data_IF_939715560687
#
_entry.id   IF_939715560687
#
_cell.length_a   1.000
_cell.length_b   1.000
_cell.length_c   1.000
_cell.angle_alpha   90.00
_cell.angle_beta   90.00
_cell.angle_gamma   90.00
#
_symmetry.space_group_name_H-M   'P 1'
#
loop_
_entity.id
_entity.type
_entity.pdbx_description
1 polymer ?
#
# COMPACT_ATOMS: atom_id res chain seq x y z
N UNK A 1 26.24 49.86 41.70
CA UNK A 1 24.98 48.96 42.11
C UNK A 1 23.75 48.78 40.81
N UNK A 2 24.33 47.93 40.33
CA UNK A 2 23.47 46.88 39.32
C UNK A 2 23.04 45.28 39.88
N UNK A 3 22.07 45.10 40.59
CA UNK A 3 22.10 43.43 41.08
C UNK A 3 21.31 42.84 39.89
N UNK A 4 22.07 41.69 39.05
CA UNK A 4 21.29 41.10 38.18
C UNK A 4 20.53 39.95 39.02
N UNK A 5 19.09 40.14 38.43
CA UNK A 5 17.76 39.28 38.48
C UNK A 5 18.52 37.95 37.83
N UNK A 6 19.06 36.85 38.21
CA UNK A 6 18.86 35.63 37.54
C UNK A 6 17.49 34.75 37.92
N UNK A 7 16.85 35.06 36.71
CA UNK A 7 15.51 34.03 36.39
C UNK A 7 16.06 32.54 36.24
N UNK A 8 15.60 32.23 37.79
CA UNK A 8 16.21 30.56 37.60
C UNK A 8 14.34 29.78 36.73
N UNK A 9 14.58 29.32 35.80
CA UNK A 9 14.11 28.23 35.32
C UNK A 9 13.05 27.30 36.10
N UNK A 10 12.51 27.49 36.45
CA UNK A 10 11.95 26.19 37.41
C UNK A 10 11.30 25.12 36.59
N UNK A 11 11.75 24.04 36.81
CA UNK A 11 11.38 22.70 35.86
C UNK A 11 9.85 22.06 36.10
N UNK A 12 8.87 22.62 35.02
CA UNK A 12 7.68 21.83 35.15
C UNK A 12 7.30 20.85 35.68
N UNK A 13 7.47 20.19 36.23
CA UNK A 13 6.99 19.13 36.84
C UNK A 13 5.92 18.60 36.40
N UNK A 14 5.68 18.01 35.31
CA UNK A 14 4.46 17.27 34.53
C UNK A 14 4.12 16.16 35.44
N UNK A 15 2.99 16.22 36.26
CA UNK A 15 2.61 15.11 37.27
C UNK A 15 2.47 13.95 36.35
N UNK A 16 3.49 13.07 35.89
CA UNK A 16 3.33 11.75 36.00
C UNK A 16 2.04 10.93 36.26
N UNK A 17 0.49 10.38 36.23
CA UNK A 17 -0.09 9.62 36.54
C UNK A 17 0.56 8.36 36.85
N UNK A 18 0.79 8.19 38.26
CA UNK A 18 1.66 6.95 38.59
C UNK A 18 0.15 6.40 39.48
N UNK A 19 -1.14 6.51 39.27
CA UNK A 19 -1.94 5.16 39.53
C UNK A 19 -1.72 4.39 38.68
N UNK A 20 -2.03 3.10 39.19
CA UNK A 20 -2.02 2.13 38.93
C UNK A 20 -3.18 1.46 38.16
N UNK A 21 -4.32 2.01 38.41
CA UNK A 21 -5.43 1.33 38.33
C UNK A 21 -5.74 2.13 36.95
N UNK A 22 -5.36 3.26 36.66
CA UNK A 22 -5.38 4.56 35.34
C UNK A 22 -4.38 3.72 34.43
N UNK A 23 -2.92 3.51 34.32
CA UNK A 23 -2.24 2.90 33.64
C UNK A 23 -2.69 1.36 33.90
N UNK A 24 -3.49 0.78 34.00
CA UNK A 24 -3.95 -0.90 33.77
C UNK A 24 -4.88 -0.49 32.81
N UNK A 25 -5.75 0.41 33.13
CA UNK A 25 -7.37 1.00 32.09
C UNK A 25 -6.38 1.08 31.20
N UNK A 26 -5.93 2.58 30.84
CA UNK A 26 -5.30 2.93 29.50
C UNK A 26 -4.25 1.58 28.59
N UNK A 27 -3.79 0.97 29.49
CA UNK A 27 -2.82 -0.57 28.80
C UNK A 27 -3.80 -1.19 28.12
N UNK A 28 -4.83 -2.20 28.93
CA UNK A 28 -6.08 -2.59 28.52
C UNK A 28 -6.56 -2.16 27.32
N UNK A 29 -7.22 -0.56 26.98
CA UNK A 29 -7.49 -0.03 26.14
C UNK A 29 -6.87 -0.39 24.98
N UNK A 30 -5.57 0.41 25.36
CA UNK A 30 -4.66 0.31 23.69
C UNK A 30 -4.10 -1.41 23.35
N UNK A 31 -4.60 -1.98 24.35
CA UNK A 31 -4.32 -3.57 23.51
C UNK A 31 -5.93 -3.90 23.32
N UNK A 32 -6.76 -4.00 23.40
CA UNK A 32 -7.98 -3.94 22.60
C UNK A 32 -8.07 -3.47 21.17
N UNK A 33 -7.65 -1.93 21.38
CA UNK A 33 -7.49 -0.99 20.33
C UNK A 33 -6.39 -2.16 19.22
N UNK A 34 -5.34 -2.65 19.45
CA UNK A 34 -4.00 -3.24 18.51
C UNK A 34 -5.49 -4.60 17.78
N UNK A 35 -6.04 -5.18 18.55
CA UNK A 35 -7.18 -6.89 18.31
C UNK A 35 -7.84 -5.51 16.87
N UNK A 36 -8.63 -4.42 17.31
CA UNK A 36 -9.16 -3.63 16.38
C UNK A 36 -8.56 -3.24 14.77
N UNK A 37 -7.10 -2.98 15.02
CA UNK A 37 -6.62 -2.79 13.95
C UNK A 37 -6.28 -3.87 13.10
N UNK A 38 -5.97 -4.75 13.64
CA UNK A 38 -5.54 -6.43 13.16
C UNK A 38 -6.67 -6.69 12.47
N UNK A 39 -8.24 -6.67 12.76
CA UNK A 39 -9.42 -6.88 12.33
C UNK A 39 -9.48 -6.30 11.18
N UNK A 40 -9.46 -4.66 11.22
CA UNK A 40 -9.51 -3.67 10.09
C UNK A 40 -8.51 -4.21 8.55
N UNK A 41 -7.64 -4.41 9.02
CA UNK A 41 -5.99 -5.07 8.08
C UNK A 41 -6.33 -6.11 7.63
N UNK A 42 -7.44 -7.15 8.04
CA UNK A 42 -7.55 -8.41 7.46
C UNK A 42 -8.96 -8.24 6.67
N UNK A 43 -9.53 -7.36 7.00
CA UNK A 43 -10.64 -6.99 6.38
C UNK A 43 -10.18 -6.56 4.80
N UNK A 44 -9.28 -5.41 5.00
CA UNK A 44 -9.18 -4.62 3.87
C UNK A 44 -8.14 -5.31 2.71
N UNK A 45 -7.27 -6.31 3.42
CA UNK A 45 -6.94 -7.62 2.68
C UNK A 45 -7.71 -8.48 2.14
N UNK A 46 -8.79 -8.29 2.53
CA UNK A 46 -9.80 -9.52 1.54
C UNK A 46 -10.75 -8.84 0.57
N UNK A 47 -10.94 -7.24 0.88
CA UNK A 47 -11.07 -6.52 -0.02
C UNK A 47 -10.31 -6.21 -1.43
N UNK A 48 -8.82 -6.00 -0.93
CA UNK A 48 -8.17 -6.16 -1.67
C UNK A 48 -7.74 -6.88 -3.03
N UNK A 49 -8.07 -8.77 -2.41
CA UNK A 49 -7.97 -9.77 -3.43
C UNK A 49 -9.18 -9.97 -4.44
N UNK A 50 -10.24 -9.12 -3.94
CA UNK A 50 -11.83 -9.14 -4.73
C UNK A 50 -11.33 -8.28 -5.58
N UNK A 51 -10.65 -7.12 -5.32
CA UNK A 51 -10.08 -5.93 -6.54
C UNK A 51 -9.50 -6.48 -7.77
N UNK A 52 -8.32 -7.46 -7.08
CA UNK A 52 -7.29 -7.95 -7.32
C UNK A 52 -8.09 -9.06 -8.55
N UNK A 53 -8.97 -9.79 -8.22
CA UNK A 53 -9.52 -10.92 -8.87
C UNK A 53 -10.80 -10.09 -10.06
N UNK A 54 -11.70 -8.78 -9.69
CA UNK A 54 -12.28 -8.05 -10.87
C UNK A 54 -11.44 -7.36 -11.53
N UNK A 55 -10.10 -7.11 -11.16
CA UNK A 55 -9.06 -6.25 -12.24
C UNK A 55 -8.63 -7.52 -13.28
N UNK A 56 -8.67 -8.81 -13.41
CA UNK A 56 -8.20 -10.14 -13.76
C UNK A 56 -9.24 -10.38 -14.65
N UNK A 57 -10.37 -10.41 -14.18
CA UNK A 57 -12.04 -11.19 -14.89
C UNK A 57 -11.89 -9.60 -16.28
N UNK A 58 -12.06 -8.39 -15.44
CA UNK A 58 -12.03 -7.70 -16.94
C UNK A 58 -10.76 -8.16 -17.89
N UNK A 59 -9.68 -7.84 -17.75
CA UNK A 59 -8.63 -8.20 -18.76
C UNK A 59 -9.09 -9.16 -19.63
N UNK A 60 -9.83 -10.55 -18.97
CA UNK A 60 -10.25 -11.43 -20.03
C UNK A 60 -11.28 -11.23 -20.43
N UNK A 61 -12.60 -10.00 -19.83
CA UNK A 61 -13.62 -9.75 -21.02
C UNK A 61 -12.63 -9.02 -21.86
N UNK A 62 -12.04 -7.82 -22.00
CA UNK A 62 -11.16 -7.40 -23.03
C UNK A 62 -11.03 -8.18 -23.86
N UNK A 63 -10.21 -9.30 -23.38
CA UNK A 63 -9.25 -10.04 -24.25
C UNK A 63 -10.46 -10.53 -25.30
N UNK A 64 -11.49 -11.36 -24.98
CA UNK A 64 -12.88 -11.21 -25.34
C UNK A 64 -13.58 -10.54 -26.39
N UNK A 65 -13.18 -9.60 -25.68
CA UNK A 65 -14.10 -8.46 -26.85
C UNK A 65 -12.48 -8.20 -28.22
N UNK A 66 -11.68 -8.19 -27.94
CA UNK A 66 -10.85 -7.81 -28.97
C UNK A 66 -10.69 -9.25 -30.14
N UNK A 67 -11.25 -10.42 -30.08
CA UNK A 67 -10.97 -12.05 -30.32
C UNK A 67 -12.61 -11.53 -31.44
N UNK A 68 -13.47 -10.89 -30.65
CA UNK A 68 -14.90 -10.76 -30.98
C UNK A 68 -15.11 -9.46 -31.97
N UNK A 69 -14.07 -8.73 -32.27
CA UNK A 69 -13.76 -7.45 -32.75
C UNK A 69 -13.28 -8.32 -34.33
N UNK A 70 -12.37 -9.40 -34.14
CA UNK A 70 -11.54 -9.53 -34.64
C UNK A 70 -12.08 -10.46 -35.85
N UNK A 71 -13.24 -11.26 -34.79
CA UNK A 71 -13.97 -12.36 -35.84
C UNK A 71 -15.09 -11.47 -36.87
N UNK A 72 -15.73 -10.43 -35.92
CA UNK A 72 -16.28 -9.57 -36.90
C UNK A 72 -15.78 -9.02 -37.99
N UNK A 73 -14.67 -8.15 -37.69
CA UNK A 73 -14.06 -7.88 -38.97
C UNK A 73 -13.58 -8.47 -39.99
N UNK A 74 -13.03 -10.09 -39.82
CA UNK A 74 -12.97 -10.83 -41.01
C UNK A 74 -14.58 -11.22 -41.79
N UNK A 75 -15.26 -11.07 -40.43
CA UNK A 75 -16.69 -11.60 -40.82
C UNK A 75 -17.37 -10.34 -42.62
N UNK A 76 -17.13 -9.23 -41.82
CA UNK A 76 -17.51 -8.21 -42.39
C UNK A 76 -16.60 -7.95 -44.00
N UNK A 77 -15.34 -8.19 -43.75
CA UNK A 77 -14.53 -8.59 -45.29
C UNK A 77 -15.09 -9.30 -46.31
N UNK A 78 -15.98 -10.53 -45.72
CA UNK A 78 -16.02 -11.45 -46.83
C UNK A 78 -17.44 -11.14 -46.92
N UNK A 79 -18.38 -10.50 -46.74
CA UNK A 79 -19.26 -9.88 -47.11
C UNK A 79 -19.38 -8.65 -47.65
N UNK A 80 -18.41 -7.75 -47.67
CA UNK A 80 -18.39 -6.79 -48.65
C UNK A 80 -17.65 -7.56 -50.15
N UNK A 81 -16.73 -8.28 -50.19
CA UNK A 81 -16.47 -9.19 -50.92
C UNK A 81 -17.61 -9.47 -51.61
N UNK A 82 -18.70 -10.23 -51.42
CA UNK A 82 -19.93 -11.04 -51.87
C UNK A 82 -20.73 -10.13 -52.19
N UNK A 83 -21.02 -8.84 -51.45
CA UNK A 83 -22.38 -8.04 -51.95
C UNK A 83 -22.65 -7.46 -53.66
N UNK A 84 -21.25 -7.56 -54.11
CA UNK A 84 -21.31 -7.07 -55.79
C UNK A 84 -21.92 -8.15 -56.08
N UNK A 85 -22.02 -9.20 -56.41
CA UNK A 85 -22.92 -10.21 -56.86
C UNK A 85 -23.84 -11.10 -56.71
N UNK A 86 -24.67 -9.97 -55.52
CA UNK A 86 -26.05 -9.91 -55.27
C UNK A 86 -27.09 -8.96 -56.09
N UNK A 87 -28.19 -9.67 -55.91
CA UNK A 87 -28.76 -8.65 -56.65
C UNK A 87 -29.45 -7.29 -56.24
N UNK A 88 -29.96 -6.54 -56.79
CA UNK A 88 -30.08 -5.05 -56.00
C UNK A 88 -30.75 -5.02 -54.73
N UNK A 89 -31.85 -5.55 -54.72
CA UNK A 89 -32.62 -5.25 -53.21
C UNK A 89 -31.89 -6.57 -52.19
N UNK A 90 -31.03 -7.49 -52.30
CA UNK A 90 -30.12 -8.15 -51.76
C UNK A 90 -28.46 -7.35 -51.15
N UNK A 91 -27.87 -6.13 -52.02
CA UNK A 91 -27.56 -5.44 -51.97
C UNK A 91 -27.31 -4.45 -50.86
N UNK A 92 -28.40 -3.82 -51.12
CA UNK A 92 -29.46 -3.05 -49.96
C UNK A 92 -29.39 -3.66 -48.38
N UNK A 93 -29.90 -4.35 -48.44
CA UNK A 93 -29.76 -5.57 -47.27
C UNK A 93 -27.93 -5.40 -46.32
N UNK A 94 -27.15 -6.04 -47.73
CA UNK A 94 -25.79 -6.13 -47.35
C UNK A 94 -25.37 -5.05 -46.48
N UNK A 95 -25.44 -3.86 -47.31
CA UNK A 95 -24.87 -2.85 -47.31
C UNK A 95 -25.34 -1.87 -45.83
N UNK A 96 -26.63 -2.23 -45.21
CA UNK A 96 -27.06 -2.50 -43.64
C UNK A 96 -26.24 -3.19 -43.03
N UNK A 97 -26.10 -4.51 -43.14
CA UNK A 97 -25.22 -5.41 -42.32
C UNK A 97 -24.27 -4.94 -41.64
N UNK A 98 -23.12 -4.48 -43.51
CA UNK A 98 -22.03 -3.79 -43.16
C UNK A 98 -21.97 -2.62 -42.08
N UNK A 99 -22.92 -1.95 -42.39
CA UNK A 99 -23.29 -0.59 -41.35
C UNK A 99 -23.02 -1.27 -39.86
N UNK A 100 -23.75 -2.32 -40.02
CA UNK A 100 -24.19 -2.48 -37.93
C UNK A 100 -23.36 -3.02 -37.20
N UNK A 101 -22.16 -4.04 -38.28
CA UNK A 101 -21.24 -4.47 -38.28
C UNK A 101 -19.89 -3.63 -37.73
N UNK A 102 -19.90 -2.54 -38.34
CA UNK A 102 -19.23 -1.48 -38.30
C UNK A 102 -19.45 -0.54 -37.33
N UNK A 103 -20.76 -0.27 -36.46
CA UNK A 103 -21.50 0.21 -35.46
C UNK A 103 -20.53 -0.86 -34.38
N UNK A 104 -21.12 -2.38 -34.30
CA UNK A 104 -21.01 -3.46 -33.40
C UNK A 104 -19.31 -3.26 -33.02
N UNK A 105 -18.46 -3.18 -34.21
CA UNK A 105 -17.13 -2.75 -33.82
C UNK A 105 -16.98 -1.83 -33.35
N UNK A 106 -17.27 -0.77 -33.85
CA UNK A 106 -16.87 0.39 -32.88
C UNK A 106 -17.52 0.04 -31.49
N UNK A 107 -18.48 0.14 -30.73
CA UNK A 107 -19.35 -0.04 -29.61
C UNK A 107 -18.38 -1.35 -29.04
N UNK A 108 -17.77 -2.08 -29.45
CA UNK A 108 -17.26 -3.47 -28.64
C UNK A 108 -15.82 -2.85 -28.22
N UNK A 109 -15.01 -2.42 -29.15
CA UNK A 109 -13.59 -1.72 -28.75
C UNK A 109 -13.81 -0.53 -27.76
N UNK A 110 -14.70 0.09 -27.83
CA UNK A 110 -15.28 1.38 -26.83
C UNK A 110 -15.37 0.46 -25.21
N UNK A 111 -16.12 -0.32 -25.69
CA UNK A 111 -16.33 -1.46 -24.27
C UNK A 111 -15.00 -1.93 -23.98
N UNK A 112 -13.83 -2.29 -24.35
CA UNK A 112 -12.90 -2.95 -24.76
C UNK A 112 -11.83 -2.29 -24.10
N UNK A 113 -11.54 -1.22 -23.98
CA UNK A 113 -11.08 0.42 -23.99
C UNK A 113 -11.86 0.63 -22.39
N UNK A 114 -13.02 0.95 -22.25
CA UNK A 114 -13.32 1.09 -21.04
C UNK A 114 -13.06 -0.10 -19.63
N UNK A 115 -13.25 -1.48 -20.06
CA UNK A 115 -12.57 -2.11 -19.03
C UNK A 115 -11.33 -2.37 -18.98
N UNK A 116 -10.46 -2.43 -20.10
CA UNK A 116 -9.30 -2.46 -19.61
C UNK A 116 -8.94 -1.21 -18.76
N UNK A 117 -9.83 0.11 -19.52
CA UNK A 117 -8.93 0.89 -17.73
C UNK A 117 -9.47 0.68 -16.63
N UNK A 118 -10.90 0.14 -16.46
CA UNK A 118 -11.39 -0.26 -15.65
C UNK A 118 -10.23 -1.20 -14.34
N UNK A 119 -10.17 -2.19 -15.24
CA UNK A 119 -8.73 -3.56 -14.77
C UNK A 119 -7.40 -2.73 -14.44
N UNK A 120 -7.14 -1.60 -14.91
CA UNK A 120 -5.65 -0.58 -14.25
C UNK A 120 -6.36 0.00 -13.22
N UNK A 121 -7.10 0.72 -13.19
CA UNK A 121 -7.64 1.39 -11.92
C UNK A 121 -8.10 0.50 -10.68
N UNK A 122 -8.50 -0.57 -10.98
CA UNK A 122 -8.56 -1.36 -9.63
C UNK A 122 -7.36 -2.28 -9.47
N UNK A 123 -6.07 -2.34 -10.27
CA UNK A 123 -5.20 -2.77 -9.95
C UNK A 123 -4.56 -1.86 -9.36
N UNK A 124 -4.06 -0.83 -9.72
CA UNK A 124 -3.97 0.47 -9.04
C UNK A 124 -4.38 0.76 -7.20
N UNK A 125 -5.55 0.80 -7.10
CA UNK A 125 -6.42 0.88 -6.08
C UNK A 125 -6.16 -0.67 -4.76
N UNK A 126 -5.76 -1.46 -5.74
CA UNK A 126 -5.50 -2.50 -5.19
C UNK A 126 -3.79 -2.61 -4.04
N UNK A 127 -3.04 -1.99 -4.88
CA UNK A 127 -1.64 -1.59 -4.56
C UNK A 127 -1.59 -1.04 -3.61
N UNK A 128 -2.07 0.57 -3.50
CA UNK A 128 -2.57 1.75 -2.33
C UNK A 128 -2.93 0.92 -1.73
N UNK A 129 -4.01 0.39 -1.24
CA UNK A 129 -4.39 -0.37 -0.57
C UNK A 129 -4.08 -1.23 0.59
N UNK A 130 -2.91 -2.21 -0.17
CA UNK A 130 -1.97 -3.20 0.41
C UNK A 130 -1.20 -1.89 1.30
N UNK A 131 -0.51 -0.95 0.45
CA UNK A 131 0.61 -0.13 1.74
C UNK A 131 0.04 0.40 2.26
N UNK A 132 -1.35 0.90 2.38
CA UNK A 132 -1.92 1.83 3.21
C UNK A 132 -2.55 0.52 4.55
N UNK A 133 -2.00 -0.94 4.82
CA UNK A 133 -2.89 -2.03 5.21
C UNK A 133 -0.90 -2.08 5.93
N UNK A 134 -0.30 -1.65 5.35
CA UNK A 134 1.01 -1.95 5.82
C UNK A 134 1.52 -0.63 6.31
N UNK A 135 1.11 0.40 6.64
CA UNK A 135 1.24 1.08 7.10
C UNK A 135 0.81 1.59 8.50
N UNK A 136 -0.75 0.76 8.41
CA UNK A 136 -1.31 0.26 9.28
C UNK A 136 -1.17 -0.69 10.33
N UNK A 137 -0.41 -1.72 9.94
CA UNK A 137 0.38 -2.37 10.88
C UNK A 137 1.39 -1.77 11.15
N UNK A 138 2.74 -1.21 10.41
CA UNK A 138 3.34 -0.74 11.32
C UNK A 138 3.76 -0.10 12.05
N UNK A 139 2.34 0.87 12.02
CA UNK A 139 1.98 2.35 13.26
C UNK A 139 1.43 1.35 14.63
N UNK A 140 0.46 -0.04 14.49
CA UNK A 140 0.33 -0.60 16.04
C UNK A 140 1.69 -1.58 16.10
N UNK A 141 2.58 -2.08 15.54
CA UNK A 141 3.87 -2.56 16.00
C UNK A 141 4.62 -1.53 16.57
N UNK A 142 4.93 -0.10 15.93
CA UNK A 142 5.44 0.86 17.25
C UNK A 142 4.76 1.08 18.19
N UNK A 143 3.62 0.58 18.40
CA UNK A 143 2.73 1.25 19.78
C UNK A 143 2.78 -0.42 20.44
N UNK A 144 2.92 -1.40 20.06
CA UNK A 144 3.94 -2.43 20.78
C UNK A 144 5.17 -1.91 21.39
N UNK A 145 6.23 -1.74 20.77
CA UNK A 145 7.29 -1.12 21.34
C UNK A 145 7.66 -0.43 22.49
N UNK A 146 6.78 0.75 22.38
CA UNK A 146 6.36 1.91 23.29
C UNK A 146 5.98 1.07 24.35
N UNK A 147 4.70 0.69 24.15
CA UNK A 147 4.21 -0.35 25.65
C UNK A 147 5.07 -1.14 26.25
N UNK A 148 5.89 -1.72 25.46
CA UNK A 148 6.98 -2.69 26.47
C UNK A 148 7.96 -2.00 27.20
N UNK A 149 8.29 -0.81 26.23
CA UNK A 149 9.22 0.28 27.36
C UNK A 149 8.29 0.71 28.73
N UNK A 150 7.38 0.90 28.20
CA UNK A 150 6.62 2.15 29.73
C UNK A 150 6.22 0.70 30.86
N UNK A 151 5.51 -0.28 30.40
CA UNK A 151 5.30 -1.56 31.04
C UNK A 151 6.47 -2.16 31.61
N UNK A 152 7.53 -2.06 31.20
CA UNK A 152 8.89 -2.53 31.35
C UNK A 152 9.18 -4.20 31.66
N UNK A 153 8.32 -4.75 30.37
CA UNK A 153 8.58 -6.23 30.50
C UNK A 153 9.11 -6.36 29.08
N UNK A 154 9.83 -5.89 28.40
CA UNK A 154 10.89 -5.98 27.40
C UNK A 154 9.65 -7.11 26.31
N UNK A 155 8.47 -6.68 26.05
CA UNK A 155 7.74 -7.60 24.76
C UNK A 155 7.90 -6.99 23.89
N UNK A 156 9.26 -6.42 23.17
CA UNK A 156 9.40 -6.10 21.94
C UNK A 156 9.25 -7.17 20.88
N UNK A 157 8.16 -7.06 19.82
CA UNK A 157 8.37 -8.62 18.91
C UNK A 157 8.52 -9.07 18.56
N UNK A 158 9.56 -9.82 18.83
CA UNK A 158 11.09 -10.53 18.03
C UNK A 158 10.62 -10.84 16.89
N UNK A 159 9.94 -10.71 16.04
CA UNK A 159 9.63 -11.02 14.66
C UNK A 159 11.16 -10.42 13.86
N UNK A 160 11.24 -11.62 12.88
CA UNK A 160 12.01 -11.80 12.02
C UNK A 160 11.82 -10.42 11.05
N UNK A 161 12.62 -9.82 10.37
CA UNK A 161 12.62 -8.97 9.00
C UNK A 161 11.96 -9.51 8.19
N UNK A 162 11.89 -10.87 7.79
CA UNK A 162 11.77 -11.22 6.87
C UNK A 162 10.26 -12.20 6.67
N UNK A 163 9.76 -12.67 8.33
CA UNK A 163 8.71 -13.23 9.14
C UNK A 163 7.45 -12.19 9.23
N UNK A 164 8.07 -10.70 9.16
CA UNK A 164 6.86 -9.78 9.52
C UNK A 164 5.83 -9.59 8.72
N UNK A 165 4.90 -8.68 8.26
CA UNK A 165 3.80 -8.45 7.26
C UNK A 165 4.22 -8.18 6.11
N UNK A 166 5.03 -6.72 6.52
CA UNK A 166 5.82 -6.22 5.61
C UNK A 166 6.67 -6.74 4.71
N UNK A 167 7.58 -7.95 5.67
CA UNK A 167 8.58 -8.36 5.24
C UNK A 167 8.15 -9.73 4.28
N UNK A 168 6.84 -10.34 4.63
CA UNK A 168 6.41 -11.16 3.73
C UNK A 168 5.85 -11.11 2.64
N UNK A 169 5.51 -9.62 2.25
CA UNK A 169 5.24 -8.96 1.75
C UNK A 169 6.12 -8.78 0.38
N UNK A 170 7.14 -7.93 1.23
CA UNK A 170 7.93 -7.51 0.47
C UNK A 170 9.08 -8.48 -0.51
N UNK A 171 9.16 -9.40 0.33
CA UNK A 171 9.63 -10.95 -0.51
C UNK A 171 8.90 -11.16 -1.78
N UNK A 172 7.95 -11.19 -1.25
CA UNK A 172 6.97 -12.03 -2.38
C UNK A 172 6.35 -10.75 -3.20
N UNK A 173 5.19 -10.63 -3.05
CA UNK A 173 4.39 -10.05 -4.30
C UNK A 173 5.10 -8.28 -4.36
N UNK A 174 5.03 -7.74 -3.60
CA UNK A 174 5.79 -6.47 -3.34
C UNK A 174 6.40 -6.68 -4.45
N UNK A 175 7.85 -7.90 -4.38
CA UNK A 175 8.90 -7.83 -5.14
C UNK A 175 9.19 -7.67 -6.42
N UNK A 176 7.60 -8.60 -6.79
CA UNK A 176 7.01 -9.04 -8.40
C UNK A 176 6.52 -7.61 -8.82
N UNK A 177 5.99 -6.50 -7.99
CA UNK A 177 5.38 -5.48 -9.06
C UNK A 177 6.02 -4.60 -8.45
N UNK A 178 6.65 -3.87 -7.84
CA UNK A 178 7.21 -3.10 -7.86
C UNK A 178 8.91 -2.54 -7.38
N UNK A 179 9.96 -4.06 -7.55
CA UNK A 179 10.77 -4.26 -7.37
C UNK A 179 12.25 -3.12 -7.68
N UNK A 180 11.24 -2.53 -8.67
CA UNK A 180 12.16 -1.70 -10.02
C UNK A 180 12.31 0.05 -9.42
N UNK A 181 11.12 0.30 -8.22
CA UNK A 181 10.60 1.37 -7.78
C UNK A 181 12.07 1.53 -6.88
N UNK A 182 12.51 3.24 -6.85
CA UNK A 182 13.49 3.44 -6.16
C UNK A 182 13.05 3.45 -4.66
N UNK A 183 11.65 4.10 -4.37
CA UNK A 183 10.66 3.75 -3.16
C UNK A 183 10.35 2.66 -2.98
N UNK A 184 10.58 1.58 -3.70
CA UNK A 184 10.67 -0.27 -2.85
C UNK A 184 11.82 -0.69 -2.59
N UNK A 185 12.67 -0.47 -2.89
CA UNK A 185 14.78 -0.57 -2.67
C UNK A 185 14.44 0.21 -1.29
N UNK A 186 14.63 1.69 -1.00
CA UNK A 186 14.33 1.83 0.24
C UNK A 186 13.83 1.61 1.12
N UNK A 187 12.75 0.92 0.97
CA UNK A 187 11.79 0.57 1.90
C UNK A 187 12.60 -0.81 2.68
N UNK A 188 13.24 -1.44 1.87
CA UNK A 188 13.71 -2.69 2.48
C UNK A 188 14.80 -2.39 3.52
N UNK A 189 15.65 -1.28 2.99
CA UNK A 189 16.70 -1.03 3.62
C UNK A 189 16.14 -0.04 5.10
N UNK A 190 15.39 0.82 5.04
CA UNK A 190 14.79 1.26 6.21
C UNK A 190 13.94 0.01 7.41
N UNK A 191 13.45 -0.58 6.25
CA UNK A 191 12.90 -1.92 7.32
C UNK A 191 13.51 -2.96 7.95
N UNK A 192 15.01 -3.33 7.39
CA UNK A 192 16.15 -3.62 7.68
C UNK A 192 16.64 -3.15 9.37
N UNK A 193 16.76 -1.95 8.96
CA UNK A 193 17.26 -1.17 10.15
C UNK A 193 16.51 -0.85 11.06
N UNK A 194 15.04 -1.45 10.84
CA UNK A 194 13.83 -0.84 11.73
C UNK A 194 14.11 -1.78 13.08
N UNK A 195 14.53 -3.25 12.51
CA UNK A 195 14.11 -4.26 13.13
C UNK A 195 15.28 -4.74 14.13
N UNK A 196 16.65 -3.95 13.21
CA UNK A 196 18.19 -4.26 14.05
C UNK A 196 18.15 -3.30 15.22
N UNK A 197 17.05 -1.77 15.46
CA UNK A 197 17.49 -0.92 16.03
C UNK A 197 17.05 -1.44 17.35
N UNK A 198 15.20 -1.96 16.39
CA UNK A 198 14.70 -2.86 17.72
C UNK A 198 15.12 -3.77 18.40
N UNK A 199 15.55 -4.66 17.91
CA UNK A 199 16.72 -5.64 19.02
C UNK A 199 17.58 -5.08 19.24
N UNK A 200 18.06 -3.83 19.13
CA UNK A 200 19.04 -3.54 20.00
C UNK A 200 17.89 -2.67 21.24
N UNK A 201 17.12 -2.18 21.08
CA UNK A 201 16.32 -1.53 21.95
C UNK A 201 15.97 -2.64 23.16
N UNK A 202 15.41 -4.34 22.52
CA UNK A 202 15.38 -5.08 23.04
C UNK A 202 16.36 -5.98 24.14
N UNK A 203 17.29 -5.60 24.24
CA UNK A 203 18.08 -6.04 24.83
C UNK A 203 18.55 -5.21 26.09
N UNK A 204 18.16 -4.17 26.17
CA UNK A 204 17.85 -3.28 27.84
C UNK A 204 17.47 -3.74 28.30
N UNK A 205 18.01 -3.74 29.68
CA UNK A 205 17.33 -3.81 31.20
C UNK A 205 16.57 -3.11 31.26
N UNK A 206 15.06 -3.28 31.39
CA UNK A 206 13.78 -2.82 31.31
C UNK A 206 13.80 -2.59 32.88
N UNK A 207 14.12 -3.07 33.58
CA UNK A 207 13.89 -3.11 35.42
C UNK A 207 14.46 -2.24 35.98
N UNK A 208 16.14 -1.68 35.32
CA UNK A 208 16.99 -0.32 35.52
C UNK A 208 17.65 0.14 34.50
N UNK A 209 17.07 0.59 34.09
CA UNK A 209 17.42 0.87 32.18
C UNK A 209 18.25 1.95 32.75
N UNK A 210 19.41 2.55 32.06
CA UNK A 210 20.10 3.38 32.17
C UNK A 210 19.51 4.94 31.32
N UNK A 211 19.12 5.68 31.86
CA UNK A 211 18.01 6.48 31.41
C UNK A 211 18.46 7.61 29.74
N UNK A 212 19.43 7.69 30.07
CA UNK A 212 20.11 8.35 28.96
C UNK A 212 20.28 7.56 27.34
N UNK A 213 20.38 6.39 28.41
CA UNK A 213 21.31 5.53 26.56
C UNK A 213 19.75 4.69 26.22
N UNK A 214 18.84 4.09 27.32
CA UNK A 214 17.34 4.11 26.34
C UNK A 214 16.49 5.23 25.46
N UNK A 215 16.62 6.75 26.27
CA UNK A 215 16.46 7.55 25.19
C UNK A 215 17.04 7.63 24.46
N UNK A 216 18.02 7.66 23.85
CA UNK A 216 18.80 7.44 22.56
C UNK A 216 18.45 6.43 21.90
N UNK A 217 18.81 5.10 22.48
CA UNK A 217 17.85 3.78 21.08
C UNK A 217 16.12 4.33 20.77
N UNK A 218 15.34 4.99 21.96
CA UNK A 218 14.21 5.38 21.29
C UNK A 218 14.07 6.11 20.43
N UNK A 219 15.11 7.27 20.54
CA UNK A 219 14.87 8.44 18.98
C UNK A 219 15.76 7.72 17.90
N UNK A 220 16.75 6.67 17.96
CA UNK A 220 17.10 6.11 16.84
C UNK A 220 16.10 5.38 16.53
N UNK A 221 14.94 4.61 17.20
CA UNK A 221 14.12 3.79 17.14
C UNK A 221 12.88 4.57 15.90
N UNK A 222 13.02 5.81 16.42
CA UNK A 222 11.58 6.59 15.91
C UNK A 222 12.03 6.84 14.93
N UNK A 223 13.27 7.29 14.89
CA UNK A 223 13.66 7.88 13.41
C UNK A 223 13.70 7.56 12.32
N UNK A 224 14.28 6.01 12.36
CA UNK A 224 13.90 4.82 11.74
C UNK A 224 12.81 4.35 11.67
N UNK A 225 12.02 4.43 12.33
CA UNK A 225 10.29 4.27 11.67
C UNK A 225 9.69 5.26 11.18
N UNK A 226 10.07 6.09 11.09
CA UNK A 226 9.35 6.95 10.28
C UNK A 226 9.77 7.39 9.02
N UNK A 227 11.58 6.85 8.76
CA UNK A 227 11.86 6.55 7.51
C UNK A 227 10.86 5.33 6.74
N UNK A 228 10.41 4.52 7.52
CA UNK A 228 9.76 3.02 6.95
C UNK A 228 8.51 3.54 6.33
N UNK A 229 7.91 4.53 7.14
CA UNK A 229 6.68 5.30 6.89
C UNK A 229 6.60 6.01 5.68
N UNK A 230 7.63 7.21 5.43
CA UNK A 230 7.97 8.26 4.49
C UNK A 230 8.60 7.35 3.05
N UNK A 231 8.65 5.87 3.38
CA UNK A 231 9.20 4.98 1.98
C UNK A 231 7.57 4.76 1.60
N UNK A 232 7.13 3.89 2.53
CA UNK A 232 5.60 3.60 1.99
C UNK A 232 4.74 4.47 1.87
N UNK A 233 4.74 5.89 1.83
CA UNK A 233 4.09 7.00 1.00
C UNK A 233 4.89 7.42 -0.32
N UNK A 234 6.18 7.62 -0.39
CA UNK A 234 6.64 7.57 -1.61
C UNK A 234 6.53 6.29 -2.65
N UNK A 235 6.48 5.16 -1.77
CA UNK A 235 5.60 4.10 -2.87
C UNK A 235 4.44 4.01 -3.29
N UNK A 236 3.85 4.33 -2.20
CA UNK A 236 2.37 4.69 -2.85
C UNK A 236 1.81 5.43 -3.60
N UNK A 237 2.74 7.04 -3.63
CA UNK A 237 2.38 8.02 -4.27
C UNK A 237 2.91 7.55 -5.75
N UNK A 238 4.05 6.71 -5.77
CA UNK A 238 4.59 6.00 -7.18
C UNK A 238 2.97 5.11 -7.84
N UNK A 239 2.64 4.48 -6.84
CA UNK A 239 1.35 3.52 -7.39
C UNK A 239 0.47 4.20 -7.86
N UNK A 240 -0.08 5.48 -7.37
CA UNK A 240 -1.15 6.39 -7.78
C UNK A 240 -0.59 6.74 -8.88
N UNK A 241 0.86 7.61 -8.93
CA UNK A 241 0.98 8.47 -10.24
C UNK A 241 2.34 7.96 -10.31
N UNK A 242 2.19 6.87 -11.28
CA UNK A 242 3.73 6.59 -12.00
C UNK A 242 3.99 7.25 -12.67
N UNK A 243 3.47 8.09 -13.09
CA UNK A 243 4.80 9.39 -14.25
C UNK A 243 5.34 10.73 -13.58
N UNK A 244 5.15 10.70 -12.37
CA UNK A 244 5.66 11.55 -11.44
C UNK A 244 6.68 11.00 -10.83
N UNK A 245 7.16 10.02 -10.76
CA UNK A 245 8.51 9.48 -9.94
C UNK A 245 9.90 9.86 -10.98
N UNK A 246 10.03 9.52 -11.80
CA UNK A 246 10.61 10.10 -12.43
C UNK A 246 11.43 11.77 -12.68
N UNK A 247 10.17 12.74 -12.26
CA UNK A 247 10.62 13.70 -12.17
C UNK A 247 11.85 14.29 -11.32
N UNK A 248 11.63 13.04 -9.79
CA UNK A 248 12.70 13.93 -8.88
C UNK A 248 13.77 13.04 -8.69
N UNK A 249 14.26 12.23 -9.84
CA UNK A 249 15.86 11.53 -9.22
C UNK A 249 16.53 12.71 -10.33
N UNK A 250 15.94 13.48 -11.01
CA UNK A 250 17.13 14.19 -12.24
C UNK A 250 17.18 15.61 -12.30
N UNK A 251 16.85 15.87 -10.67
CA UNK A 251 17.24 16.72 -10.15
C UNK A 251 18.05 16.99 -8.43
N UNK A 252 19.08 16.67 -8.91
CA UNK A 252 20.21 16.72 -7.38
C UNK A 252 21.39 16.49 -7.78
#
# INVERSE_FOLDING_TARGET
MYTGQTCKRGEVVVPVINDKAIFTYIYRTLQSKLVHVQYTAEKATRLRRKMSGAATENRRIAEGMSEFVNRTYVLRKRLNLKIPSLSAREKRYGKQVIKLLDDLMEYTTDMQNSVSRSAGTMDVSAGSLQVTVLKAVHYQWRERVYMSVLNKTNTIPGEDEHHCLLGRWYDGEGREKYGLLPAFIRLGDVHRKLHQVAAELAKEDMEHPGQERLLKKLEDFETVSLAVIAALDALDDSIIEPGKADASAGSL
#
